data_IF_436894333590
#
_entry.id   IF_436894333590
#
_cell.length_a   1.000
_cell.length_b   1.000
_cell.length_c   1.000
_cell.angle_alpha   90.00
_cell.angle_beta   90.00
_cell.angle_gamma   90.00
#
_symmetry.space_group_name_H-M   'P 1'
#
loop_
_entity.id
_entity.type
_entity.pdbx_description
1 polymer ?
#
# COMPACT_ATOMS: atom_id res chain seq x y z
N UNK A 1 -23.02 6.10 -6.01
CA UNK A 1 -22.17 7.05 -4.50
C UNK A 1 -21.49 5.99 -3.93
N UNK A 2 -20.46 6.09 -3.47
CA UNK A 2 -19.62 5.12 -3.01
C UNK A 2 -19.57 5.21 -1.65
N UNK A 3 -19.98 4.42 -0.88
CA UNK A 3 -20.08 4.42 0.71
C UNK A 3 -18.92 4.48 1.42
N UNK A 4 -18.79 5.39 2.03
CA UNK A 4 -18.47 5.55 3.04
C UNK A 4 -17.85 5.13 4.16
N UNK A 5 -16.86 3.79 4.19
CA UNK A 5 -17.01 3.00 5.27
C UNK A 5 -16.43 3.41 6.26
N UNK A 6 -16.41 3.60 7.90
CA UNK A 6 -15.48 4.09 8.71
C UNK A 6 -14.67 2.92 9.23
N UNK A 7 -13.57 3.34 9.67
CA UNK A 7 -12.82 2.45 10.15
C UNK A 7 -12.16 2.78 11.49
N UNK A 8 -12.98 3.02 12.55
CA UNK A 8 -12.44 3.17 13.55
C UNK A 8 -10.83 2.23 14.47
N UNK A 9 -10.28 2.97 14.80
CA UNK A 9 -8.80 1.81 15.53
C UNK A 9 -9.80 0.95 16.99
N UNK A 10 -9.20 0.02 16.76
CA UNK A 10 -9.74 -0.93 17.61
C UNK A 10 -8.93 -1.62 18.18
N UNK A 11 -8.49 -1.32 19.66
CA UNK A 11 -7.44 -1.69 20.85
C UNK A 11 -7.89 -3.54 20.77
N UNK A 12 -7.19 -4.20 21.00
CA UNK A 12 -6.81 -5.82 21.64
C UNK A 12 -7.01 -6.79 20.25
N UNK A 13 -6.90 -8.21 20.94
CA UNK A 13 -7.06 -8.94 20.08
C UNK A 13 -7.93 -9.87 20.02
N UNK A 14 -8.60 -10.36 18.70
CA UNK A 14 -9.85 -11.35 19.23
C UNK A 14 -9.55 -12.24 20.21
N UNK A 15 -10.56 -13.17 20.85
CA UNK A 15 -10.24 -13.69 21.73
C UNK A 15 -10.15 -14.99 21.07
N UNK A 16 -9.32 -15.93 21.58
CA UNK A 16 -8.88 -17.28 20.72
C UNK A 16 -9.91 -17.97 20.13
N UNK A 17 -10.92 -18.24 21.05
CA UNK A 17 -12.59 -19.25 20.76
C UNK A 17 -12.44 -18.21 19.45
N UNK A 18 -12.96 -16.93 19.00
CA UNK A 18 -13.61 -16.70 18.13
C UNK A 18 -12.50 -16.37 16.88
N UNK A 19 -11.51 -16.39 16.73
CA UNK A 19 -10.25 -16.18 15.93
C UNK A 19 -10.32 -17.87 15.34
N UNK A 20 -10.31 -18.69 16.39
CA UNK A 20 -10.05 -20.38 15.70
C UNK A 20 -11.89 -20.52 15.06
N UNK A 21 -12.75 -20.06 15.33
CA UNK A 21 -13.75 -20.30 14.40
C UNK A 21 -13.99 -19.02 13.06
N UNK A 22 -13.27 -18.36 13.13
CA UNK A 22 -13.03 -17.23 11.97
C UNK A 22 -11.91 -18.29 10.84
N UNK A 23 -11.26 -18.45 11.66
CA UNK A 23 -10.36 -19.91 10.56
C UNK A 23 -11.03 -20.75 9.74
N UNK A 24 -11.48 -21.57 10.83
CA UNK A 24 -12.72 -22.72 10.34
C UNK A 24 -13.79 -22.08 9.27
N UNK A 25 -14.52 -21.25 9.81
CA UNK A 25 -15.61 -20.81 8.70
C UNK A 25 -15.10 -19.92 7.53
N UNK A 26 -14.25 -19.08 7.91
CA UNK A 26 -13.30 -18.03 6.72
C UNK A 26 -13.08 -18.98 5.80
N UNK A 27 -11.95 -20.50 6.02
CA UNK A 27 -11.53 -21.46 5.23
C UNK A 27 -12.53 -22.41 4.66
N UNK A 28 -13.95 -22.82 4.81
CA UNK A 28 -14.85 -23.32 3.99
C UNK A 28 -15.19 -22.24 3.01
N UNK A 29 -15.48 -21.16 3.79
CA UNK A 29 -16.14 -19.89 2.51
C UNK A 29 -14.94 -19.95 1.26
N UNK A 30 -13.64 -19.94 2.01
CA UNK A 30 -13.12 -19.52 0.63
C UNK A 30 -12.52 -20.79 0.11
N UNK A 31 -12.66 -22.41 0.41
CA UNK A 31 -12.31 -23.71 0.16
C UNK A 31 -13.84 -23.41 -0.95
N UNK A 32 -15.15 -22.93 -0.97
CA UNK A 32 -16.17 -23.44 -1.52
C UNK A 32 -15.99 -22.04 -3.03
N UNK A 33 -15.34 -21.17 -2.55
CA UNK A 33 -15.14 -20.32 -3.92
C UNK A 33 -13.96 -21.05 -4.88
N UNK A 34 -13.12 -21.26 -3.92
CA UNK A 34 -11.87 -21.94 -4.91
C UNK A 34 -12.65 -23.00 -5.51
N UNK A 35 -13.38 -23.58 -5.39
CA UNK A 35 -13.97 -25.31 -5.78
C UNK A 35 -14.91 -25.00 -6.77
N UNK A 36 -15.57 -23.88 -6.71
CA UNK A 36 -16.27 -23.52 -7.55
C UNK A 36 -15.69 -22.34 -8.90
N UNK A 37 -15.09 -21.73 -8.26
CA UNK A 37 -14.34 -20.87 -9.53
C UNK A 37 -13.45 -20.35 -9.82
N UNK A 38 -12.58 -21.05 -8.73
CA UNK A 38 -11.14 -21.31 -8.83
C UNK A 38 -10.14 -20.03 -8.27
N UNK A 39 -9.10 -20.24 -7.76
CA UNK A 39 -8.50 -19.48 -7.00
C UNK A 39 -8.36 -17.93 -6.81
N UNK A 40 -8.39 -17.78 -8.40
CA UNK A 40 -7.97 -16.20 -9.13
C UNK A 40 -9.49 -15.82 -8.64
N UNK A 41 -10.68 -16.56 -8.64
CA UNK A 41 -11.74 -15.18 -8.34
C UNK A 41 -11.84 -14.94 -6.53
N UNK A 42 -11.46 -16.29 -5.84
CA UNK A 42 -11.24 -16.09 -4.57
C UNK A 42 -10.59 -14.40 -4.14
N UNK A 43 -9.23 -14.84 -5.00
CA UNK A 43 -8.09 -13.28 -5.03
C UNK A 43 -8.83 -12.36 -5.55
N UNK A 44 -9.43 -12.03 -6.51
CA UNK A 44 -10.50 -11.12 -6.72
C UNK A 44 -11.28 -10.71 -5.83
N UNK A 45 -12.13 -11.38 -5.46
CA UNK A 45 -13.47 -11.39 -4.24
C UNK A 45 -12.42 -10.53 -2.89
N UNK A 46 -11.14 -11.08 -2.46
CA UNK A 46 -10.55 -10.49 -1.16
C UNK A 46 -9.91 -9.26 -1.66
N UNK A 47 -9.77 -8.94 -2.78
CA UNK A 47 -9.45 -7.57 -3.15
C UNK A 47 -10.35 -6.59 -3.62
N UNK A 48 -11.90 -6.72 -3.63
CA UNK A 48 -12.66 -6.14 -3.48
C UNK A 48 -13.35 -5.68 -2.17
N UNK A 49 -13.77 -4.53 -1.71
CA UNK A 49 -14.03 -3.87 -0.77
C UNK A 49 -15.04 -4.67 0.19
N UNK A 50 -16.07 -4.28 -1.05
CA UNK A 50 -17.36 -5.14 -0.31
C UNK A 50 -17.63 -6.53 -0.11
N UNK A 51 -17.03 -7.52 -0.97
CA UNK A 51 -17.07 -8.92 -0.78
C UNK A 51 -16.25 -9.14 0.77
N UNK A 52 -14.82 -8.16 0.52
CA UNK A 52 -13.99 -8.50 1.80
C UNK A 52 -14.71 -8.11 2.93
N UNK A 53 -15.60 -6.51 2.92
CA UNK A 53 -16.12 -6.66 4.41
C UNK A 53 -17.62 -7.56 4.65
N UNK A 54 -18.03 -7.81 3.26
CA UNK A 54 -19.04 -8.96 4.01
C UNK A 54 -18.89 -10.28 4.38
N UNK A 55 -17.35 -10.78 3.74
CA UNK A 55 -16.77 -12.09 4.50
C UNK A 55 -16.25 -11.90 5.96
N UNK A 56 -15.51 -10.79 6.42
CA UNK A 56 -15.37 -10.17 7.60
C UNK A 56 -16.19 -10.96 8.20
N UNK A 57 -17.79 -9.66 8.46
CA UNK A 57 -18.87 -10.19 8.91
C UNK A 57 -19.28 -11.52 8.90
N UNK A 58 -19.58 -12.06 7.99
CA UNK A 58 -19.87 -13.05 8.36
C UNK A 58 -19.34 -14.52 8.79
N UNK A 59 -17.87 -14.41 8.90
CA UNK A 59 -17.17 -14.91 9.87
C UNK A 59 -17.08 -14.93 11.04
N UNK A 60 -17.88 -13.42 11.87
CA UNK A 60 -17.77 -13.10 13.13
C UNK A 60 -17.33 -11.99 13.52
N UNK A 61 -17.25 -11.53 12.41
CA UNK A 61 -16.76 -9.29 12.76
C UNK A 61 -17.66 -8.76 12.40
N UNK A 62 -18.57 -8.62 13.37
CA UNK A 62 -19.54 -7.54 13.08
C UNK A 62 -19.84 -6.17 12.92
N UNK A 63 -18.69 -5.76 13.24
CA UNK A 63 -18.37 -4.00 12.71
C UNK A 63 -17.44 -3.55 12.07
N UNK A 64 -17.70 -2.52 11.56
CA UNK A 64 -16.30 -2.04 10.82
C UNK A 64 -15.28 -1.35 11.61
N UNK A 65 -13.87 -1.72 11.78
CA UNK A 65 -13.25 -1.48 12.34
C UNK A 65 -11.43 -1.70 12.17
N UNK A 66 -10.43 -1.24 12.65
CA UNK A 66 -8.99 -2.00 11.77
C UNK A 66 -9.15 -3.00 12.10
N UNK A 67 -9.37 -3.50 12.84
CA UNK A 67 -9.69 -4.78 13.50
C UNK A 67 -9.87 -5.92 12.27
N UNK A 68 -11.31 -5.84 11.43
CA UNK A 68 -11.58 -6.32 10.05
C UNK A 68 -10.52 -6.72 9.75
N UNK A 69 -9.24 -5.46 9.08
CA UNK A 69 -8.92 -6.10 8.01
C UNK A 69 -7.57 -6.95 8.86
N UNK A 70 -7.00 -7.04 9.90
CA UNK A 70 -5.98 -7.78 10.36
C UNK A 70 -6.63 -8.86 10.82
N UNK A 71 -7.40 -9.27 11.97
CA UNK A 71 -7.81 -10.56 11.70
C UNK A 71 -8.21 -11.25 10.77
N UNK A 72 -9.44 -10.85 9.70
CA UNK A 72 -9.92 -11.80 8.76
C UNK A 72 -8.70 -12.21 8.28
N UNK A 73 -7.67 -11.49 7.65
CA UNK A 73 -6.26 -12.07 6.64
C UNK A 73 -5.45 -12.57 7.51
N UNK A 74 -5.32 -11.98 8.96
CA UNK A 74 -5.20 -13.35 9.93
C UNK A 74 -5.30 -14.89 9.61
N UNK A 75 -6.51 -15.16 10.05
CA UNK A 75 -7.24 -16.49 9.54
C UNK A 75 -7.82 -16.75 8.28
N UNK A 76 -7.51 -15.96 7.74
CA UNK A 76 -7.78 -16.60 6.32
C UNK A 76 -6.02 -17.30 5.66
N UNK A 77 -4.63 -16.08 6.43
CA UNK A 77 -3.34 -16.84 5.78
C UNK A 77 -3.55 -18.49 6.79
N UNK A 78 -4.38 -18.54 7.71
CA UNK A 78 -3.78 -19.72 8.78
C UNK A 78 -4.87 -20.57 7.92
N UNK A 79 -5.91 -20.55 7.36
CA UNK A 79 -6.94 -21.40 7.14
C UNK A 79 -6.60 -22.04 5.59
N UNK A 80 -5.81 -21.47 4.86
CA UNK A 80 -5.42 -21.36 3.35
C UNK A 80 -4.13 -21.69 2.43
N UNK A 81 -3.04 -21.23 3.40
CA UNK A 81 -1.57 -21.57 2.93
C UNK A 81 -0.98 -22.59 2.60
N UNK A 82 -1.61 -23.89 3.52
CA UNK A 82 -1.31 -24.92 3.37
C UNK A 82 -1.75 -25.80 2.43
N UNK A 83 -2.84 -24.97 1.39
CA UNK A 83 -3.95 -25.62 0.40
C UNK A 83 -3.57 -25.34 -0.76
N UNK A 84 -2.30 -25.03 -0.72
CA UNK A 84 -1.58 -24.93 -2.52
C UNK A 84 -2.33 -23.96 -3.17
N UNK A 85 -3.56 -23.21 -2.83
CA UNK A 85 -4.09 -22.87 -4.46
C UNK A 85 -3.91 -21.22 -3.94
N UNK A 86 -3.74 -20.47 -2.87
CA UNK A 86 -3.55 -19.22 -2.62
C UNK A 86 -2.90 -19.01 -1.61
N UNK A 87 -1.59 -18.23 -1.44
CA UNK A 87 -0.85 -17.83 -0.47
C UNK A 87 -0.96 -16.60 -0.44
N UNK A 88 -1.12 -16.18 1.09
CA UNK A 88 -1.25 -14.66 2.21
C UNK A 88 -0.34 -14.39 2.55
N UNK A 89 1.14 -13.66 1.87
CA UNK A 89 2.54 -13.38 2.39
C UNK A 89 1.95 -12.17 3.62
N UNK A 90 3.06 -12.01 4.56
CA UNK A 90 2.94 -10.71 5.53
C UNK A 90 1.78 -10.92 6.55
N UNK A 91 1.32 -9.42 6.72
CA UNK A 91 0.32 -9.33 7.85
C UNK A 91 0.57 -8.25 9.15
N UNK A 92 0.02 -7.97 10.19
CA UNK A 92 0.53 -6.48 11.10
C UNK A 92 1.74 -6.85 11.68
N UNK A 93 2.25 -5.52 11.39
CA UNK A 93 3.73 -5.32 12.40
C UNK A 93 4.81 -5.78 11.86
N UNK A 94 5.53 -7.17 13.08
CA UNK A 94 6.83 -7.77 12.25
C UNK A 94 6.45 -8.74 10.95
N UNK A 95 5.30 -9.10 11.08
CA UNK A 95 4.44 -9.89 10.03
C UNK A 95 4.81 -9.39 8.50
N UNK A 96 4.32 -8.14 8.95
CA UNK A 96 4.37 -7.36 7.18
C UNK A 96 5.45 -7.27 6.63
N UNK A 97 6.50 -6.97 7.80
CA UNK A 97 8.02 -6.11 7.65
C UNK A 97 8.69 -7.84 6.91
N UNK A 98 8.35 -9.15 7.41
CA UNK A 98 9.15 -10.22 6.59
C UNK A 98 7.92 -11.00 5.33
N UNK A 99 7.05 -10.07 5.03
CA UNK A 99 6.32 -10.29 3.39
C UNK A 99 6.85 -10.47 2.42
N UNK A 100 8.64 -10.22 2.19
CA UNK A 100 9.26 -11.12 1.26
C UNK A 100 9.62 -12.16 1.42
N UNK A 101 10.26 -12.46 2.71
CA UNK A 101 10.72 -14.24 2.79
C UNK A 101 9.28 -14.95 2.98
N UNK A 102 8.27 -14.39 3.01
CA UNK A 102 6.63 -15.49 3.03
C UNK A 102 6.32 -15.62 1.33
N UNK A 103 6.27 -14.47 1.06
CA UNK A 103 6.56 -14.93 -0.34
C UNK A 103 7.00 -16.06 -1.31
N UNK A 104 8.62 -15.81 -1.09
CA UNK A 104 9.74 -17.03 -1.18
C UNK A 104 8.98 -18.19 -1.30
N UNK A 105 8.74 -17.90 0.30
CA UNK A 105 7.92 -19.64 0.57
C UNK A 105 6.65 -20.08 -0.03
N UNK A 106 5.93 -19.25 -0.58
CA UNK A 106 4.59 -19.11 -1.01
C UNK A 106 4.91 -19.66 -2.31
N UNK A 107 5.96 -18.72 -3.10
CA UNK A 107 6.05 -19.16 -4.38
C UNK A 107 6.59 -20.19 -4.79
N UNK A 108 7.59 -20.73 -3.60
CA UNK A 108 7.67 -21.96 -3.92
C UNK A 108 6.53 -23.68 -3.87
N UNK A 109 5.93 -22.91 -2.96
CA UNK A 109 4.59 -23.40 -2.50
C UNK A 109 3.33 -23.75 -3.80
N UNK A 110 3.41 -22.93 -4.18
CA UNK A 110 2.34 -22.66 -5.72
C UNK A 110 3.35 -23.16 -7.05
N UNK A 111 4.42 -23.13 -6.75
CA UNK A 111 5.10 -23.99 -7.89
C UNK A 111 5.25 -22.91 -9.00
N UNK A 112 5.74 -21.12 -8.77
CA UNK A 112 6.15 -20.22 -9.45
C UNK A 112 7.32 -19.99 -8.13
N UNK A 113 8.28 -20.32 -8.43
CA UNK A 113 9.49 -19.66 -7.95
C UNK A 113 10.17 -18.51 -8.54
N UNK A 114 10.33 -18.51 -10.04
CA UNK A 114 10.02 -17.59 -11.01
C UNK A 114 9.53 -16.21 -10.58
N UNK A 115 8.72 -16.10 -10.05
CA UNK A 115 7.58 -15.38 -9.53
C UNK A 115 8.03 -14.23 -8.76
N UNK A 116 8.86 -14.41 -7.40
CA UNK A 116 9.04 -14.05 -6.08
C UNK A 116 9.77 -13.62 -6.06
N UNK A 117 11.15 -12.60 -6.68
CA UNK A 117 11.55 -11.51 -6.85
C UNK A 117 10.67 -10.69 -7.86
N UNK A 118 9.45 -10.40 -8.67
CA UNK A 118 8.90 -9.63 -9.14
C UNK A 118 7.78 -9.61 -7.81
N UNK A 119 7.65 -10.45 -7.51
CA UNK A 119 6.31 -10.22 -6.27
C UNK A 119 6.91 -9.44 -5.12
N UNK A 120 7.93 -9.86 -4.72
CA UNK A 120 8.81 -9.28 -3.69
C UNK A 120 8.60 -7.81 -3.69
N UNK A 121 8.86 -7.26 -5.68
CA UNK A 121 9.42 -5.73 -5.60
C UNK A 121 7.94 -5.00 -5.37
N UNK A 122 7.39 -5.98 -6.02
CA UNK A 122 5.59 -5.69 -5.95
C UNK A 122 5.02 -4.96 -5.07
N UNK A 123 5.45 -5.91 -4.05
CA UNK A 123 4.70 -5.75 -2.37
C UNK A 123 5.40 -4.48 -2.17
N UNK A 124 7.10 -4.34 -2.15
CA UNK A 124 7.80 -3.32 -1.93
C UNK A 124 6.88 -1.90 -2.20
N UNK A 125 6.69 -2.08 -3.37
CA UNK A 125 6.05 -0.39 -4.48
C UNK A 125 4.93 -0.41 -3.70
N UNK A 126 3.31 -0.98 -3.93
CA UNK A 126 2.62 -1.24 -3.43
C UNK A 126 2.72 -0.46 -1.76
N UNK A 127 3.18 -1.02 -0.71
CA UNK A 127 3.99 -0.35 0.40
C UNK A 127 4.08 1.23 0.43
N UNK A 128 5.22 1.62 -0.41
CA UNK A 128 5.77 2.70 -0.79
C UNK A 128 4.92 4.01 -1.50
N UNK A 129 3.90 3.32 -2.85
CA UNK A 129 2.93 3.83 -3.13
C UNK A 129 1.95 4.48 -2.01
N UNK A 130 0.96 3.79 -0.90
CA UNK A 130 0.22 4.16 -0.43
C UNK A 130 0.36 4.69 0.91
N UNK A 131 2.31 4.43 1.53
CA UNK A 131 2.53 5.41 2.09
C UNK A 131 3.15 6.62 2.07
N UNK A 132 3.25 7.15 0.72
CA UNK A 132 3.97 7.69 0.56
C UNK A 132 3.37 8.74 -0.78
N UNK A 133 2.51 8.57 -1.52
CA UNK A 133 2.21 9.20 -2.63
C UNK A 133 0.43 9.47 -2.62
N UNK A 134 -0.15 8.75 -1.84
CA UNK A 134 -1.61 8.70 -1.33
C UNK A 134 -2.14 9.51 0.11
N UNK A 135 -1.47 9.84 1.06
CA UNK A 135 -2.07 10.70 2.45
C UNK A 135 -0.88 10.95 2.61
N UNK A 136 -1.01 12.23 3.97
CA UNK A 136 0.19 12.95 4.35
C UNK A 136 0.46 12.39 5.74
N UNK A 137 -0.61 11.78 6.23
CA UNK A 137 0.00 11.70 7.56
C UNK A 137 -0.34 9.97 8.17
N UNK A 138 -0.55 9.47 6.76
CA UNK A 138 -1.02 7.72 7.41
C UNK A 138 0.53 7.18 7.10
N UNK A 139 0.65 5.76 7.97
CA UNK A 139 1.60 5.52 8.17
C UNK A 139 1.20 3.41 8.48
N UNK A 140 1.79 2.69 7.27
CA UNK A 140 1.47 1.36 7.18
C UNK A 140 1.16 0.75 8.07
N UNK A 141 0.72 0.01 8.57
CA UNK A 141 0.84 -0.37 9.84
C UNK A 141 0.76 -2.37 9.77
N UNK A 142 -0.08 -3.09 8.71
CA UNK A 142 -0.92 -3.79 8.69
C UNK A 142 -0.42 -4.01 6.57
N UNK A 143 0.36 -5.43 6.25
CA UNK A 143 0.87 -5.52 4.60
C UNK A 143 0.60 -6.85 4.43
N UNK A 144 0.03 -7.38 3.32
CA UNK A 144 -0.52 -8.50 3.49
C UNK A 144 -0.04 -8.76 1.08
N UNK A 145 0.25 -9.40 0.99
CA UNK A 145 0.47 -9.66 -0.73
C UNK A 145 0.26 -11.42 -0.69
N UNK A 146 -1.10 -11.31 -1.51
CA UNK A 146 -1.96 -12.40 -1.85
C UNK A 146 -1.49 -11.97 -3.09
N UNK A 147 -1.32 -14.25 -3.65
CA UNK A 147 -1.71 -14.31 -5.12
C UNK A 147 -1.43 -16.27 -5.28
N UNK A 148 -1.38 -16.30 -6.37
CA UNK A 148 -2.03 -17.73 -6.75
C UNK A 148 -1.17 -18.34 -7.70
N UNK A 149 -1.59 -19.50 -7.52
CA UNK A 149 -0.35 -20.46 -8.90
C UNK A 149 -0.61 -19.77 -10.79
N UNK A 150 -1.23 -19.29 -10.94
CA UNK A 150 -1.61 -18.56 -12.04
C UNK A 150 -0.52 -17.29 -12.62
N UNK A 151 0.11 -16.84 -11.37
CA UNK A 151 1.01 -15.64 -10.52
C UNK A 151 -0.04 -14.70 -10.86
N UNK A 152 -1.54 -14.39 -10.94
CA UNK A 152 -1.87 -13.10 -10.16
C UNK A 152 -1.89 -12.61 -8.66
N UNK A 153 -2.31 -11.57 -8.44
CA UNK A 153 -1.73 -11.39 -7.21
C UNK A 153 -2.64 -10.07 -6.91
N UNK A 154 -2.40 -9.94 -5.54
CA UNK A 154 -3.38 -8.37 -4.88
C UNK A 154 -2.82 -8.24 -3.54
N UNK A 155 -2.88 -7.05 -3.42
CA UNK A 155 -2.69 -6.28 -1.99
C UNK A 155 -3.78 -5.69 -0.87
N UNK A 156 -3.46 -6.30 0.22
CA UNK A 156 -3.94 -5.59 0.92
C UNK A 156 -3.82 -5.08 1.99
N UNK A 157 -3.41 -3.74 2.20
CA UNK A 157 -3.25 -3.30 3.61
C UNK A 157 -4.30 -1.77 4.16
N UNK A 158 -3.21 -1.89 5.25
CA UNK A 158 -3.77 -0.84 6.05
C UNK A 158 -3.12 0.02 6.96
N UNK A 159 -3.16 1.42 6.72
CA UNK A 159 -2.80 2.18 7.27
C UNK A 159 -3.46 3.26 8.55
N UNK A 160 -2.79 3.57 9.57
CA UNK A 160 -3.20 4.68 10.33
C UNK A 160 -2.92 6.19 10.09
N UNK A 161 -3.73 6.90 10.60
CA UNK A 161 -3.20 8.49 11.17
C UNK A 161 -3.30 8.51 12.82
N UNK A 162 -1.82 8.79 13.10
CA UNK A 162 -2.05 8.96 14.41
C UNK A 162 -2.58 9.93 15.87
N UNK A 163 -2.89 11.03 14.58
CA UNK A 163 -3.91 12.29 14.49
C UNK A 163 -5.80 12.07 14.87
N UNK A 164 -5.88 11.25 13.55
CA UNK A 164 -7.38 10.90 13.94
C UNK A 164 -8.11 9.63 14.47
N UNK A 165 -7.08 8.78 14.95
CA UNK A 165 -7.61 7.47 15.50
C UNK A 165 -8.30 6.73 14.31
N UNK A 166 -8.06 6.66 13.38
CA UNK A 166 -8.67 6.45 12.18
C UNK A 166 -7.69 5.68 11.10
N UNK A 167 -8.37 4.29 10.23
CA UNK A 167 -6.91 3.08 9.86
C UNK A 167 -7.73 3.69 8.22
N UNK A 168 -7.32 3.57 7.65
CA UNK A 168 -7.74 3.57 5.95
C UNK A 168 -6.80 1.81 5.11
N UNK A 169 -7.88 1.47 4.43
CA UNK A 169 -7.87 0.20 3.80
C UNK A 169 -7.31 0.21 2.56
N UNK A 170 -6.45 -0.42 2.28
CA UNK A 170 -6.25 -0.22 0.29
C UNK A 170 -5.88 -1.59 -0.14
N UNK A 171 -6.95 -1.43 -1.02
CA UNK A 171 -6.62 -2.84 -1.74
C UNK A 171 -6.11 -2.97 -3.27
N UNK A 172 -6.01 -3.60 -3.74
CA UNK A 172 -4.82 -3.80 -5.14
C UNK A 172 -5.42 -4.80 -5.65
N UNK A 173 -5.63 -5.00 -7.09
CA UNK A 173 -5.67 -6.10 -8.14
C UNK A 173 -4.79 -6.01 -8.75
N UNK A 174 -4.22 -7.54 -9.49
CA UNK A 174 -2.86 -7.23 -10.40
C UNK A 174 -3.54 -6.75 -12.04
N UNK A 175 -4.94 -7.12 -12.24
CA UNK A 175 -5.71 -7.42 -13.57
C UNK A 175 -6.36 -5.92 -14.05
N UNK A 176 -6.12 -4.89 -12.54
CA UNK A 176 -6.01 -3.23 -12.62
C UNK A 176 -5.20 -2.72 -12.60
N UNK A 177 -3.98 -2.90 -12.56
CA UNK A 177 -2.88 -1.93 -12.57
C UNK A 177 -2.12 -1.59 -14.01
N UNK A 178 -2.39 -0.72 -14.53
CA UNK A 178 -1.60 0.08 -15.41
C UNK A 178 0.05 -1.22 -15.27
N UNK A 179 0.28 -1.22 -16.50
CA UNK A 179 1.73 -2.67 -16.62
C UNK A 179 3.04 -1.01 -16.46
N UNK A 180 2.46 -0.28 -17.30
CA UNK A 180 3.58 1.08 -17.65
C UNK A 180 3.86 2.21 -16.80
N UNK A 181 2.79 2.07 -15.61
CA UNK A 181 2.94 2.85 -14.57
C UNK A 181 1.89 2.31 -13.29
N UNK A 182 2.84 1.21 -12.19
CA UNK A 182 1.90 0.64 -11.40
C UNK A 182 1.54 1.98 -10.24
N UNK A 183 2.03 3.09 -10.75
CA UNK A 183 1.44 3.95 -9.29
C UNK A 183 0.25 4.81 -9.97
N UNK A 184 -0.07 4.74 -10.81
CA UNK A 184 -1.14 5.24 -11.58
C UNK A 184 -2.52 4.56 -11.12
N UNK A 185 -3.43 5.43 -10.47
CA UNK A 185 -4.85 4.82 -10.29
C UNK A 185 -4.74 3.04 -9.91
N UNK A 186 -3.83 2.62 -8.73
CA UNK A 186 -3.56 1.31 -8.51
C UNK A 186 -4.27 0.80 -7.76
N UNK A 187 -5.00 1.80 -7.10
CA UNK A 187 -6.60 0.59 -6.16
C UNK A 187 -7.62 0.28 -6.98
N UNK A 188 -7.84 -0.86 -6.42
CA UNK A 188 -9.07 -1.87 -7.00
C UNK A 188 -10.00 -1.24 -5.70
N UNK A 189 -9.75 -0.81 -4.51
CA UNK A 189 -10.78 -0.05 -3.52
C UNK A 189 -9.62 0.55 -2.47
N UNK A 190 -10.82 1.58 -1.96
CA UNK A 190 -10.26 2.69 -0.72
C UNK A 190 -10.97 2.48 0.05
N UNK A 191 -11.03 2.03 1.61
CA UNK A 191 -11.76 2.59 2.21
C UNK A 191 -11.14 3.36 3.48
N UNK A 192 -11.96 4.51 3.64
CA UNK A 192 -11.43 5.46 4.42
C UNK A 192 -12.60 6.17 4.98
N UNK A 193 -12.92 6.30 6.23
CA UNK A 193 -13.80 7.20 7.11
C UNK A 193 -13.61 8.61 6.92
N UNK A 194 -12.44 9.39 6.11
CA UNK A 194 -12.77 11.25 5.83
C UNK A 194 -12.17 10.98 4.49
N UNK A 195 -12.87 11.92 3.88
CA UNK A 195 -12.64 12.67 3.07
C UNK A 195 -11.26 13.61 3.25
N UNK A 196 -9.88 13.34 3.03
CA UNK A 196 -9.09 14.33 3.45
C UNK A 196 -8.35 15.16 2.08
N UNK A 197 -8.45 16.43 2.02
CA UNK A 197 -7.83 17.27 1.19
C UNK A 197 -6.23 16.75 1.09
N UNK A 198 -6.04 16.15 0.43
CA UNK A 198 -4.69 15.63 0.51
C UNK A 198 -4.36 15.35 -1.41
N UNK A 199 -2.83 15.86 -1.71
CA UNK A 199 -2.65 15.67 -2.91
C UNK A 199 -2.30 13.82 -2.99
N UNK A 200 -3.16 13.36 -3.78
CA UNK A 200 -3.11 12.21 -4.36
C UNK A 200 -1.73 12.05 -5.66
N UNK A 201 -0.54 11.54 -5.22
CA UNK A 201 0.10 11.16 -6.36
C UNK A 201 -0.31 10.28 -7.20
N UNK A 202 -1.17 9.46 -7.03
CA UNK A 202 -1.51 8.63 -7.52
C UNK A 202 -2.42 8.70 -9.06
N UNK A 203 -3.43 9.87 -8.30
CA UNK A 203 -4.42 10.17 -9.48
C UNK A 203 -4.26 10.48 -10.89
N UNK A 204 -4.68 10.09 -11.68
CA UNK A 204 -4.22 10.77 -13.29
C UNK A 204 -4.22 12.38 -13.18
N UNK A 205 -4.95 13.04 -12.72
CA UNK A 205 -4.82 14.57 -13.06
C UNK A 205 -3.27 14.83 -12.26
N UNK A 206 -2.35 14.16 -11.68
CA UNK A 206 -1.42 14.35 -10.83
C UNK A 206 -0.08 13.67 -11.42
N UNK A 207 -0.35 12.95 -12.60
CA UNK A 207 0.62 12.51 -13.70
C UNK A 207 1.64 12.90 -14.03
N UNK A 208 2.20 14.36 -14.31
CA UNK A 208 2.53 15.27 -14.21
C UNK A 208 3.69 15.62 -13.31
N UNK A 209 3.37 15.29 -12.22
CA UNK A 209 4.65 15.43 -10.73
C UNK A 209 5.52 14.14 -11.01
N UNK A 210 5.38 13.06 -11.59
CA UNK A 210 6.52 12.25 -12.02
C UNK A 210 7.57 12.58 -12.79
N UNK A 211 7.47 12.58 -14.04
CA UNK A 211 8.49 13.58 -14.78
C UNK A 211 9.22 14.29 -14.25
N UNK A 212 8.05 15.39 -13.55
CA UNK A 212 8.96 17.09 -13.02
C UNK A 212 10.02 16.93 -11.92
N UNK A 213 9.21 15.31 -11.16
CA UNK A 213 9.80 15.14 -9.79
C UNK A 213 11.40 14.23 -10.25
N UNK A 214 11.65 13.81 -11.49
CA UNK A 214 12.74 13.59 -11.94
C UNK A 214 13.79 14.23 -12.56
N UNK A 215 12.98 15.49 -13.32
CA UNK A 215 13.88 16.52 -14.00
C UNK A 215 14.38 17.31 -12.50
N UNK A 216 13.71 17.53 -11.83
CA UNK A 216 14.06 18.35 -10.24
C UNK A 216 15.31 17.64 -9.56
N UNK A 217 15.13 16.23 -9.51
CA UNK A 217 16.27 15.63 -9.33
C UNK A 217 17.44 15.81 -9.95
N UNK A 218 17.68 16.11 -11.42
CA UNK A 218 18.47 16.71 -12.09
C UNK A 218 18.84 18.11 -11.81
N UNK A 219 18.59 18.77 -11.16
CA UNK A 219 18.82 20.76 -11.06
C UNK A 219 18.68 20.53 -9.57
N UNK A 220 19.34 19.71 -8.72
CA UNK A 220 19.79 20.20 -7.57
C UNK A 220 19.33 21.73 -7.14
N UNK A 221 20.47 22.23 -7.91
CA UNK A 221 20.91 24.17 -7.93
C UNK A 221 19.20 24.41 -7.48
N UNK A 222 18.69 24.25 -8.32
CA UNK A 222 17.10 25.05 -8.08
C UNK A 222 16.37 24.23 -7.40
N UNK A 223 16.51 22.95 -6.64
CA UNK A 223 15.63 22.28 -5.95
C UNK A 223 16.35 23.19 -4.49
N UNK A 224 17.47 22.77 -4.07
CA UNK A 224 17.76 23.31 -2.92
C UNK A 224 17.56 25.49 -3.11
N UNK A 225 17.61 25.76 -3.60
CA UNK A 225 17.56 27.34 -4.02
C UNK A 225 15.89 27.24 -3.45
N UNK A 226 15.08 26.59 -4.08
CA UNK A 226 13.14 26.80 -3.44
C UNK A 226 13.22 25.90 -2.14
N UNK A 227 13.58 25.09 -1.81
CA UNK A 227 13.69 24.80 -0.52
C UNK A 227 14.22 25.65 0.53
N UNK A 228 15.06 26.30 0.09
CA UNK A 228 15.70 27.45 1.09
C UNK A 228 15.29 28.51 0.81
N UNK A 229 14.08 28.61 0.15
CA UNK A 229 13.73 30.36 0.02
C UNK A 229 12.73 30.76 1.27
N UNK A 230 11.69 30.05 1.89
CA UNK A 230 11.19 30.13 3.28
C UNK A 230 11.80 30.96 4.17
N UNK A 231 13.05 30.38 4.39
CA UNK A 231 14.30 30.32 4.87
C UNK A 231 14.93 32.01 5.00
N UNK A 232 14.75 32.09 4.04
CA UNK A 232 15.48 33.79 3.56
C UNK A 232 14.40 35.13 3.56
N UNK A 233 12.96 34.09 4.13
CA UNK A 233 11.63 35.05 4.16
C UNK A 233 11.50 35.19 5.51
N UNK A 234 12.23 34.30 6.38
CA UNK A 234 11.66 34.70 7.94
C UNK A 234 10.38 33.48 8.26
N UNK A 235 10.40 32.86 7.12
CA UNK A 235 8.83 31.75 7.19
C UNK A 235 9.39 30.31 7.62
N UNK A 236 8.98 30.01 8.66
CA UNK A 236 9.43 28.59 9.00
C UNK A 236 8.90 27.71 8.01
N UNK A 237 10.10 26.74 7.41
CA UNK A 237 9.74 25.92 6.25
C UNK A 237 8.81 24.61 6.64
N UNK A 238 7.76 24.17 5.96
CA UNK A 238 6.80 23.06 6.52
C UNK A 238 7.72 21.87 6.87
N UNK A 239 7.21 20.85 7.40
CA UNK A 239 7.87 19.71 7.85
C UNK A 239 8.49 18.41 6.45
N UNK A 240 7.74 19.18 5.35
CA UNK A 240 8.87 18.55 4.14
C UNK A 240 10.32 19.41 3.74
N UNK A 241 10.24 20.66 4.47
CA UNK A 241 11.21 21.52 3.04
C UNK A 241 12.37 21.84 4.47
N UNK A 242 12.70 20.49 5.17
CA UNK A 242 13.87 20.66 6.12
C UNK A 242 15.23 19.86 6.04
N UNK A 243 15.92 20.31 6.03
CA UNK A 243 17.51 20.33 5.88
C UNK A 243 17.56 18.55 6.28
N UNK A 244 17.38 17.55 6.87
CA UNK A 244 16.75 16.54 6.49
C UNK A 244 16.15 16.03 5.60
N UNK A 245 15.22 16.73 4.69
CA UNK A 245 14.92 16.21 3.29
C UNK A 245 15.72 17.06 2.49
N UNK A 246 16.28 18.26 2.59
CA UNK A 246 17.45 18.28 1.19
C UNK A 246 18.53 17.32 1.18
N UNK A 247 19.32 16.44 2.81
CA UNK A 247 19.76 15.10 2.51
C UNK A 247 19.58 14.15 1.90
N UNK A 248 18.27 14.06 2.34
CA UNK A 248 17.47 12.88 1.13
C UNK A 248 17.24 13.12 -0.14
N UNK A 249 16.85 14.53 -0.58
CA UNK A 249 17.10 14.75 -2.18
C UNK A 249 18.49 14.67 -2.49
N UNK A 250 19.93 15.31 -1.97
CA UNK A 250 20.55 14.60 -3.10
C UNK A 250 21.30 12.93 -2.89
N UNK A 251 20.45 12.31 -2.14
CA UNK A 251 20.81 11.13 -1.84
C UNK A 251 20.32 10.30 -3.03
N UNK A 252 19.05 10.44 -3.35
CA UNK A 252 18.04 10.72 -4.36
C UNK A 252 18.62 10.65 -5.60
N UNK A 253 19.26 12.10 -5.87
CA UNK A 253 19.76 12.50 -7.11
C UNK A 253 20.73 11.42 -7.35
N UNK A 254 21.78 11.55 -6.62
CA UNK A 254 23.02 10.60 -6.36
C UNK A 254 23.03 9.18 -6.69
N UNK A 255 21.79 8.79 -6.59
CA UNK A 255 21.35 7.48 -7.08
C UNK A 255 20.82 7.15 -8.71
N UNK A 256 20.14 8.67 -9.36
CA UNK A 256 20.48 8.79 -10.37
C UNK A 256 19.08 8.17 -11.25
N UNK A 257 17.94 8.00 -10.52
CA UNK A 257 17.02 6.86 -10.63
C UNK A 257 16.54 7.67 -12.44
N UNK A 258 16.61 6.47 -13.10
CA UNK A 258 15.87 6.33 -14.48
C UNK A 258 14.56 6.39 -14.81
N UNK A 259 14.09 6.14 -13.50
CA UNK A 259 12.36 6.33 -13.89
C UNK A 259 11.96 6.64 -12.06
N UNK A 260 10.35 7.03 -12.22
CA UNK A 260 9.62 7.25 -10.89
C UNK A 260 9.48 6.27 -10.11
N UNK A 261 9.74 5.08 -11.12
CA UNK A 261 9.55 3.31 -10.04
C UNK A 261 10.55 3.19 -9.08
N UNK A 262 11.84 3.40 -10.03
CA UNK A 262 13.20 3.28 -9.25
C UNK A 262 13.54 4.39 -8.15
N UNK A 263 13.17 5.66 -8.15
CA UNK A 263 13.36 6.61 -7.48
C UNK A 263 12.08 6.20 -5.85
N UNK A 264 10.76 5.77 -6.08
CA UNK A 264 10.18 4.91 -5.37
C UNK A 264 11.12 3.62 -4.27
N UNK A 265 11.84 3.03 -5.36
CA UNK A 265 12.80 1.94 -4.56
C UNK A 265 14.01 2.39 -3.96
N UNK A 266 14.41 3.65 -4.25
CA UNK A 266 15.96 4.40 -3.73
C UNK A 266 15.45 4.36 -1.94
N UNK A 267 16.94 3.47 -1.76
CA UNK A 267 16.80 3.09 -0.22
C UNK A 267 16.97 4.89 0.50
N UNK A 268 16.08 5.18 1.58
CA UNK A 268 16.09 6.59 2.28
C UNK A 268 14.89 7.38 1.17
N UNK A 269 14.23 7.47 -0.01
CA UNK A 269 13.51 7.84 -0.08
C UNK A 269 12.34 7.73 0.49
N UNK A 270 11.21 8.12 0.88
CA UNK A 270 10.00 8.71 1.72
C UNK A 270 8.97 9.35 1.02
N UNK A 271 8.10 9.45 2.28
CA UNK A 271 6.74 10.44 2.02
C UNK A 271 7.87 11.93 1.76
N UNK A 272 8.36 12.29 2.77
CA UNK A 272 8.81 13.53 2.72
C UNK A 272 9.80 13.63 1.55
N UNK A 273 10.75 12.95 1.22
CA UNK A 273 11.18 13.34 -0.17
C UNK A 273 10.32 13.48 -1.28
N UNK A 274 8.89 12.53 -1.36
CA UNK A 274 8.42 12.38 -2.47
C UNK A 274 7.25 13.71 -2.84
N UNK A 275 7.35 13.94 -1.42
CA UNK A 275 6.04 15.34 -1.57
C UNK A 275 7.11 16.66 -1.23
N UNK A 276 8.32 16.22 -1.16
CA UNK A 276 9.41 17.94 -1.56
C UNK A 276 9.34 17.87 -2.95
N UNK A 277 9.25 17.18 -3.77
CA UNK A 277 9.82 16.83 -5.03
C UNK A 277 8.61 17.40 -5.65
N UNK A 278 7.40 16.75 -4.94
CA UNK A 278 6.23 17.47 -5.43
C UNK A 278 5.71 19.33 -5.51
N UNK A 279 6.14 19.43 -4.08
CA UNK A 279 6.17 20.80 -3.93
C UNK A 279 6.79 21.56 -5.06
N UNK A 280 8.80 21.26 -4.95
CA UNK A 280 9.42 21.81 -6.00
C UNK A 280 9.10 21.94 -7.31
N UNK A 281 8.57 20.42 -8.20
CA UNK A 281 7.73 20.50 -9.47
C UNK A 281 6.96 21.81 -9.60
N UNK A 282 6.27 21.73 -8.78
CA UNK A 282 4.67 22.77 -8.84
C UNK A 282 5.59 23.90 -8.80
N UNK A 283 6.27 24.68 -8.14
CA UNK A 283 6.78 25.82 -8.50
C UNK A 283 8.21 25.98 -9.37
N UNK A 284 8.56 25.11 -9.95
CA UNK A 284 9.50 25.31 -10.70
C UNK A 284 8.57 25.22 -11.91
N UNK A 285 7.93 25.76 -12.08
CA UNK A 285 7.11 26.09 -13.35
C UNK A 285 6.98 24.97 -14.99
N UNK A 286 7.50 23.64 -14.62
CA UNK A 286 7.35 22.55 -15.45
C UNK A 286 5.98 21.92 -15.28
N UNK A 287 5.30 22.69 -14.54
CA UNK A 287 3.66 21.93 -14.84
C UNK A 287 3.03 22.76 -16.29
N UNK A 288 3.47 22.03 -17.19
CA UNK A 288 2.85 22.72 -18.73
C UNK A 288 0.85 22.81 -18.90
#
# INVERSE_FOLDING_TARGET
>A
MAQITQLPLHGGRAPRWLFGRMVRLGGAISRSVIDEYGPDELLGRLCDSGWFQALSCAIGYDWHSSGTTTVTLGALKEALNEDGSIFIAGGKGKAGVNTPNDIVIGADRLSIPDKAEAFTELSRLSAKIDSSMVYDDIGIYHHTFLFTGSGRWGVVQQGMSPASSMAVRFQWISDRIDRNDISNEPHSGVDSSRRITSIDLTSSDNSWVKPASLEALQDMGNAERIMNYPKRHGISPGADLTEKGIKMLRKASDADPSSYRELLLTRGVGRSTIRSLAIISSLSGTAG
#
